data_IF_403304651583
#
_entry.id   IF_403304651583
#
_cell.length_a   1.000
_cell.length_b   1.000
_cell.length_c   1.000
_cell.angle_alpha   90.00
_cell.angle_beta   90.00
_cell.angle_gamma   90.00
#
_symmetry.space_group_name_H-M   'P 1'
#
loop_
_entity.id
_entity.type
_entity.pdbx_description
1 polymer ?
#
# COMPACT_ATOMS: atom_id res chain seq x y z
N UNK A 1 -11.84 4.03 -6.85
CA UNK A 1 -11.03 2.52 -6.87
C UNK A 1 -9.93 2.37 -6.32
N UNK A 2 -9.12 1.40 -5.30
CA UNK A 2 -7.71 1.33 -4.92
C UNK A 2 -7.32 1.19 -6.06
N UNK A 3 -5.73 1.09 -6.55
CA UNK A 3 -4.77 1.09 -7.35
C UNK A 3 -3.54 0.02 -6.67
N UNK A 4 -3.59 -0.56 -6.22
CA UNK A 4 -2.27 -1.01 -5.49
C UNK A 4 -0.85 -1.24 -6.83
N UNK A 5 0.13 -0.56 -6.45
CA UNK A 5 1.44 -0.91 -7.30
C UNK A 5 2.64 -1.31 -6.93
N UNK A 6 3.43 -1.94 -7.52
CA UNK A 6 4.31 -2.72 -7.39
C UNK A 6 5.61 -2.11 -7.18
N UNK A 7 5.27 -0.35 -7.28
CA UNK A 7 7.13 0.11 -6.61
C UNK A 7 6.32 0.61 -5.19
N UNK A 8 5.88 -0.44 -4.45
CA UNK A 8 5.47 0.24 -3.17
C UNK A 8 4.72 1.59 -2.63
N UNK A 9 3.40 1.60 -3.35
CA UNK A 9 2.32 2.53 -2.91
C UNK A 9 1.00 2.08 -3.35
N UNK A 10 -0.15 2.86 -2.96
CA UNK A 10 -1.11 2.28 -3.54
C UNK A 10 -2.44 3.87 -4.15
N UNK A 11 -2.51 3.79 -4.77
CA UNK A 11 -3.26 4.79 -6.09
C UNK A 11 -4.54 5.13 -5.65
N UNK A 12 -5.37 6.02 -5.56
CA UNK A 12 -6.87 6.09 -4.78
C UNK A 12 -7.21 7.16 -6.49
N UNK A 13 -7.97 6.58 -7.06
CA UNK A 13 -8.58 7.35 -7.99
C UNK A 13 -10.45 7.81 -7.32
N UNK A 14 -10.52 8.86 -8.46
CA UNK A 14 -11.96 9.31 -7.89
C UNK A 14 -12.95 8.87 -9.07
N UNK A 15 -14.38 8.77 -9.05
CA UNK A 15 -15.41 8.66 -10.04
C UNK A 15 -15.24 8.93 -12.06
N UNK A 16 -14.03 9.74 -12.06
CA UNK A 16 -13.50 10.43 -13.10
C UNK A 16 -12.54 9.38 -13.84
N UNK A 17 -11.72 8.78 -12.85
CA UNK A 17 -10.64 7.82 -12.89
C UNK A 17 -9.20 9.12 -12.66
N UNK A 18 -9.46 10.00 -12.06
CA UNK A 18 -8.27 11.18 -11.85
C UNK A 18 -7.73 10.87 -10.15
N UNK A 19 -6.36 10.79 -10.48
CA UNK A 19 -5.93 10.53 -9.13
C UNK A 19 -5.87 11.56 -8.08
N UNK A 20 -7.16 10.76 -7.05
CA UNK A 20 -7.31 11.41 -5.73
C UNK A 20 -6.21 12.02 -4.76
N UNK A 21 -5.38 10.64 -4.62
CA UNK A 21 -4.31 10.66 -3.63
C UNK A 21 -3.20 9.18 -3.78
N UNK A 22 -2.27 9.56 -3.40
CA UNK A 22 -0.85 8.39 -3.46
C UNK A 22 -1.24 8.45 -2.05
N UNK A 23 -0.86 6.84 -1.66
CA UNK A 23 -0.62 6.56 -0.02
C UNK A 23 0.77 5.42 0.29
N UNK A 24 1.52 5.29 1.03
CA UNK A 24 2.71 4.85 1.19
C UNK A 24 3.62 4.46 0.65
N UNK A 25 4.19 5.20 -0.42
CA UNK A 25 4.82 6.14 -1.24
C UNK A 25 6.21 5.38 -0.26
N UNK A 26 7.29 4.35 -0.62
CA UNK A 26 8.74 4.76 -0.31
C UNK A 26 9.57 5.35 -0.74
N UNK A 27 9.83 6.00 -0.23
CA UNK A 27 10.92 7.42 -0.57
C UNK A 27 12.56 6.47 -0.74
N UNK A 28 12.56 5.45 -0.21
CA UNK A 28 13.72 4.59 -0.44
C UNK A 28 13.88 3.47 -2.26
N UNK A 29 13.91 3.80 -3.17
CA UNK A 29 13.93 3.10 -4.22
C UNK A 29 14.38 1.43 -4.23
N UNK A 30 15.12 1.31 -3.57
CA UNK A 30 15.46 0.02 -2.64
C UNK A 30 14.91 -1.17 -2.05
N UNK A 31 14.21 -0.45 -1.07
CA UNK A 31 12.99 -1.02 -0.51
C UNK A 31 11.31 -0.95 -1.09
N UNK A 32 11.52 -0.35 -2.34
CA UNK A 32 10.34 -0.51 -3.15
C UNK A 32 10.81 -1.57 -4.30
N UNK A 33 9.65 -2.32 -4.78
CA UNK A 33 9.62 -3.55 -5.65
C UNK A 33 10.41 -4.82 -5.06
N UNK A 34 10.55 -4.73 -3.70
CA UNK A 34 11.18 -5.58 -3.31
C UNK A 34 10.56 -6.91 -2.32
N UNK A 35 10.65 -7.81 -2.00
CA UNK A 35 10.06 -9.07 -1.43
C UNK A 35 10.46 -9.31 -0.11
N UNK A 36 11.96 -8.76 0.05
CA UNK A 36 13.44 -9.17 0.88
C UNK A 36 13.30 -8.20 2.25
N UNK A 37 12.48 -7.15 2.04
CA UNK A 37 12.64 -6.20 3.55
C UNK A 37 12.17 -6.99 4.77
N UNK A 38 13.31 -7.12 5.75
CA UNK A 38 13.09 -7.56 6.87
C UNK A 38 11.98 -7.36 7.92
N UNK A 39 11.22 -8.41 8.83
CA UNK A 39 10.43 -7.49 9.50
C UNK A 39 10.84 -6.11 10.36
N UNK A 40 12.03 -6.60 10.85
CA UNK A 40 12.46 -5.51 11.60
C UNK A 40 12.64 -4.05 11.04
N UNK A 41 12.68 -4.10 9.40
CA UNK A 41 12.84 -2.67 9.35
C UNK A 41 11.75 -2.56 8.61
N UNK A 42 10.52 -2.87 8.57
CA UNK A 42 8.84 -2.65 8.02
C UNK A 42 8.86 -0.85 8.92
N UNK A 43 8.64 0.24 7.92
CA UNK A 43 8.34 1.42 8.78
C UNK A 43 6.49 0.90 8.35
N UNK A 44 5.85 1.84 9.33
CA UNK A 44 3.82 1.74 9.14
C UNK A 44 4.11 2.41 8.08
N UNK A 45 3.47 2.29 7.17
CA UNK A 45 2.60 3.51 6.42
C UNK A 45 3.21 3.28 5.50
N UNK A 46 4.49 2.65 5.57
CA UNK A 46 5.15 2.21 3.57
C UNK A 46 5.29 0.76 3.39
N UNK A 47 4.68 0.75 1.99
CA UNK A 47 5.16 0.13 1.36
C UNK A 47 5.89 -0.68 0.80
N UNK A 48 6.35 -2.08 0.25
CA UNK A 48 7.50 -2.06 -0.74
C UNK A 48 7.74 -2.39 -1.51
N UNK A 49 5.76 -3.39 -2.29
CA UNK A 49 5.41 -4.15 -3.41
C UNK A 49 4.23 -4.38 -3.31
N UNK A 50 2.61 -3.53 -3.80
CA UNK A 50 1.61 -3.62 -3.15
C UNK A 50 0.82 -4.28 -4.29
N UNK A 51 0.41 -5.80 -4.35
CA UNK A 51 -0.42 -6.87 -4.80
C UNK A 51 -1.86 -6.62 -4.90
N UNK A 52 -2.62 -6.31 -4.07
CA UNK A 52 -3.98 -6.58 -3.80
C UNK A 52 -4.20 -5.64 -2.66
N UNK A 53 -5.83 -5.43 -3.29
CA UNK A 53 -6.71 -4.18 -2.12
C UNK A 53 -7.62 -3.95 -2.23
N UNK A 54 -8.75 -4.44 -0.70
CA UNK A 54 -10.01 -4.50 -0.78
C UNK A 54 -10.25 -3.16 0.17
N UNK A 55 -11.41 -3.12 0.10
CA UNK A 55 -12.42 -1.80 1.09
C UNK A 55 -13.20 -2.56 2.00
N UNK A 56 -13.08 -2.08 3.35
CA UNK A 56 -14.08 -2.74 4.33
C UNK A 56 -15.25 -1.79 4.23
N UNK A 57 -16.26 -2.26 4.93
CA UNK A 57 -17.76 -1.83 5.00
C UNK A 57 -18.16 0.06 6.13
N UNK A 58 -16.83 0.19 6.91
CA UNK A 58 -16.42 1.15 7.57
C UNK A 58 -15.54 2.04 6.56
N UNK A 59 -15.02 1.80 5.30
CA UNK A 59 -14.36 2.73 4.34
C UNK A 59 -12.90 2.38 4.68
N UNK A 60 -12.14 1.78 5.65
CA UNK A 60 -10.65 1.28 5.60
C UNK A 60 -10.42 0.69 4.29
N UNK A 61 -9.49 0.85 4.32
CA UNK A 61 -8.41 0.27 3.19
C UNK A 61 -7.65 -1.12 3.49
N UNK A 62 -7.44 -2.07 3.23
CA UNK A 62 -6.56 -3.12 3.64
C UNK A 62 -5.53 -3.55 2.48
N UNK A 63 -4.69 -3.49 2.30
CA UNK A 63 -3.54 -3.37 1.24
C UNK A 63 -2.56 -5.24 1.58
N UNK A 64 -2.32 -5.66 0.76
CA UNK A 64 -1.27 -6.96 0.76
C UNK A 64 0.29 -6.20 -0.11
N UNK A 65 1.07 -6.10 1.02
CA UNK A 65 1.90 -5.54 0.82
C UNK A 65 3.07 -6.88 0.45
N UNK A 66 4.18 -6.95 -0.62
CA UNK A 66 4.60 -8.50 -1.18
C UNK A 66 6.17 -8.16 -0.03
N UNK A 67 6.08 -9.35 0.54
CA UNK A 67 6.54 -9.31 1.51
C UNK A 67 7.32 -10.74 1.87
N UNK A 68 8.70 -11.57 1.69
CA UNK A 68 8.40 -12.65 1.94
C UNK A 68 7.43 -13.78 3.42
N UNK A 69 7.82 -13.34 4.54
CA UNK A 69 6.88 -13.44 6.04
C UNK A 69 5.36 -12.93 5.85
N UNK A 70 5.12 -12.27 4.31
CA UNK A 70 3.50 -12.08 4.57
C UNK A 70 2.99 -10.87 5.36
N UNK A 71 2.46 -9.84 4.58
CA UNK A 71 2.11 -8.58 5.05
C UNK A 71 0.72 -7.71 4.43
N UNK A 72 -0.11 -8.03 5.73
CA UNK A 72 -1.42 -6.72 5.05
C UNK A 72 -0.96 -5.94 6.10
N UNK A 73 -1.32 -4.53 5.53
CA UNK A 73 -1.54 -3.07 6.31
C UNK A 73 -2.97 -2.78 6.37
N UNK A 74 -4.15 -2.20 7.45
CA UNK A 74 -5.07 -1.47 7.30
C UNK A 74 -4.55 0.01 7.38
N UNK A 75 -5.29 0.61 6.10
CA UNK A 75 -5.33 1.87 6.38
C UNK A 75 -6.53 2.45 7.31
N UNK A 76 -6.56 3.14 8.09
CA UNK A 76 -8.01 3.37 8.96
C UNK A 76 -8.12 4.63 7.76
N UNK A 77 -9.98 4.69 7.82
CA UNK A 77 -10.09 6.36 7.12
C UNK A 77 -9.83 7.65 8.01
N UNK A 78 -9.29 8.44 7.89
CA UNK A 78 -9.50 9.56 8.17
C UNK A 78 -10.19 10.39 8.66
N UNK A 79 -11.05 10.85 10.17
CA UNK A 79 -12.47 11.34 10.10
C UNK A 79 -12.49 13.00 9.46
#
# INVERSE_FOLDING_TARGET
VSVPDRHGRVVILDKSNTIMAVLGHNPDAKLGRSYGVAQADWVEGVFSGTHGSNWDADGNLYVQDWNKDGRIMKLVRAK
#
